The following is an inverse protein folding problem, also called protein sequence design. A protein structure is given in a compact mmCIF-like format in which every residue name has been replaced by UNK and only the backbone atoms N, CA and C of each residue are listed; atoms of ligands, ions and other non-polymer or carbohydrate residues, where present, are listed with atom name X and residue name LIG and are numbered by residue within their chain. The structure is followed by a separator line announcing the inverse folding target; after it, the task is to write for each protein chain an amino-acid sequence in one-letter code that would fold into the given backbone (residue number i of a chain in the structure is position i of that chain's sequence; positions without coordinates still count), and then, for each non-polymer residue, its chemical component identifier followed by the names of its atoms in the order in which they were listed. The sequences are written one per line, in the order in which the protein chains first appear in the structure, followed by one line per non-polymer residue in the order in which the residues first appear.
data_IF_057934194354
#
_entry.id   IF_057934194354
#
_cell.length_a   1.000
_cell.length_b   1.000
_cell.length_c   1.000
_cell.angle_alpha   90.00
_cell.angle_beta   90.00
_cell.angle_gamma   90.00
#
_symmetry.space_group_name_H-M   'P 1'
#
loop_
_entity.id
_entity.type
_entity.pdbx_description
1 polymer ?
#
# COMPACT_ATOMS: atom_id res chain seq x y z
N UNK A 1 -27.86 -19.56 18.81
CA UNK A 1 -27.09 -18.61 19.81
C UNK A 1 -27.26 -17.19 19.59
N UNK A 2 -27.81 -16.15 19.98
CA UNK A 2 -27.82 -14.99 19.70
C UNK A 2 -26.61 -14.21 18.95
N UNK A 3 -25.36 -14.91 19.70
CA UNK A 3 -23.71 -14.35 19.70
C UNK A 3 -23.73 -14.37 17.95
N UNK A 4 -24.16 -15.79 17.68
CA UNK A 4 -23.78 -16.44 16.22
C UNK A 4 -24.25 -15.16 15.42
N UNK A 5 -25.61 -15.04 15.46
CA UNK A 5 -26.52 -14.43 14.78
C UNK A 5 -25.71 -13.02 14.28
N UNK A 6 -25.83 -12.16 15.55
CA UNK A 6 -24.66 -11.12 15.54
C UNK A 6 -23.63 -11.46 14.69
N UNK A 7 -22.53 -11.82 15.20
CA UNK A 7 -21.36 -12.27 14.00
C UNK A 7 -21.95 -12.30 12.46
N UNK A 8 -22.30 -12.99 12.17
CA UNK A 8 -22.84 -13.20 10.49
C UNK A 8 -23.12 -11.76 10.44
N UNK A 9 -24.35 -11.11 11.14
CA UNK A 9 -24.82 -9.42 10.65
C UNK A 9 -23.63 -8.40 10.56
N UNK A 10 -22.75 -8.84 11.93
CA UNK A 10 -21.83 -7.71 11.72
C UNK A 10 -20.39 -7.80 10.15
N UNK A 11 -20.41 -8.97 9.85
CA UNK A 11 -19.27 -9.81 8.91
C UNK A 11 -20.24 -9.49 7.46
N UNK A 12 -21.37 -8.88 7.30
CA UNK A 12 -22.15 -8.73 5.73
C UNK A 12 -21.50 -7.50 5.17
N UNK A 13 -21.55 -7.85 4.25
CA UNK A 13 -21.06 -6.13 3.35
C UNK A 13 -21.66 -6.21 1.84
N UNK A 14 -21.58 -4.87 1.37
CA UNK A 14 -22.72 -4.98 -0.07
C UNK A 14 -21.63 -5.37 -1.23
N UNK A 15 -20.18 -5.94 -0.75
CA UNK A 15 -19.28 -6.33 -1.35
C UNK A 15 -18.86 -7.79 -1.81
N UNK A 16 -19.40 -8.22 -0.47
CA UNK A 16 -19.01 -9.63 -0.15
C UNK A 16 -20.41 -10.30 -0.78
N UNK A 17 -20.45 -11.44 -1.28
CA UNK A 17 -21.90 -12.12 -1.74
C UNK A 17 -22.55 -12.59 -0.80
N UNK A 18 -23.18 -12.81 -0.95
CA UNK A 18 -23.87 -14.13 0.34
C UNK A 18 -23.88 -15.29 -0.15
N UNK A 19 -24.02 -16.27 0.51
CA UNK A 19 -23.84 -17.84 0.68
C UNK A 19 -24.50 -18.93 -0.30
N UNK A 20 -25.12 -17.91 -0.89
CA UNK A 20 -26.41 -18.66 -2.14
C UNK A 20 -25.93 -19.27 -3.03
N UNK A 21 -26.32 -20.20 -3.55
CA UNK A 21 -26.00 -20.86 -5.33
C UNK A 21 -25.42 -19.70 -6.75
N UNK A 22 -26.26 -18.53 -6.15
CA UNK A 22 -25.90 -17.59 -7.08
C UNK A 22 -25.35 -16.60 -6.80
N UNK A 23 -24.83 -16.51 -5.84
CA UNK A 23 -23.97 -15.36 -4.85
C UNK A 23 -24.33 -14.18 -5.50
N UNK A 24 -25.41 -13.84 -5.08
CA UNK A 24 -26.18 -12.46 -4.78
C UNK A 24 -25.49 -11.36 -3.80
N UNK A 25 -25.70 -10.16 -4.13
CA UNK A 25 -25.22 -8.92 -3.65
C UNK A 25 -26.05 -8.40 -3.32
N UNK A 26 -26.20 -7.61 -2.05
CA UNK A 26 -27.13 -7.15 -1.33
C UNK A 26 -27.18 -5.30 -0.81
N UNK A 27 -27.63 -4.60 -1.45
CA UNK A 27 -27.12 -3.41 -0.95
C UNK A 27 -27.26 -3.08 0.59
N UNK A 28 -26.78 -2.05 1.22
CA UNK A 28 -26.42 -1.68 2.66
C UNK A 28 -27.96 -2.03 3.29
N UNK A 29 -29.12 -1.23 2.92
CA UNK A 29 -29.99 -1.51 3.17
C UNK A 29 -30.95 -2.23 3.25
N UNK A 30 -30.88 -2.96 2.57
CA UNK A 30 -31.15 -4.86 2.39
C UNK A 30 -30.76 -5.69 3.35
N UNK A 31 -29.47 -5.72 3.79
CA UNK A 31 -28.47 -5.91 4.53
C UNK A 31 -28.95 -6.21 6.29
N UNK A 32 -29.32 -4.35 6.70
CA UNK A 32 -29.50 -4.45 7.79
C UNK A 32 -31.24 -4.77 8.24
N UNK A 33 -32.09 -4.19 7.11
CA UNK A 33 -33.34 -4.58 6.84
C UNK A 33 -33.67 -6.35 7.18
N UNK A 34 -32.77 -7.04 6.40
CA UNK A 34 -32.73 -9.01 6.70
C UNK A 34 -31.96 -8.63 7.76
N UNK A 35 -30.83 -8.14 8.63
CA UNK A 35 -30.27 -8.32 9.78
C UNK A 35 -31.34 -8.08 11.06
N UNK A 36 -32.14 -7.27 10.33
CA UNK A 36 -33.48 -6.56 11.54
C UNK A 36 -34.34 -7.80 12.15
N UNK A 37 -34.76 -7.65 10.74
CA UNK A 37 -35.84 -9.09 10.72
C UNK A 37 -35.30 -10.48 11.16
N UNK A 38 -34.44 -10.76 10.58
CA UNK A 38 -33.57 -12.50 10.94
C UNK A 38 -33.52 -11.99 13.05
N UNK A 39 -32.84 -10.99 13.41
CA UNK A 39 -32.73 -11.09 15.13
C UNK A 39 -34.14 -11.23 15.55
N UNK A 40 -34.77 -9.89 15.17
CA UNK A 40 -36.56 -10.46 15.66
C UNK A 40 -37.30 -11.32 15.39
N UNK A 41 -37.14 -11.76 14.30
CA UNK A 41 -38.01 -13.11 14.49
C UNK A 41 -37.40 -14.28 15.42
N UNK A 42 -35.65 -14.33 15.51
CA UNK A 42 -35.51 -15.45 16.72
C UNK A 42 -35.71 -15.23 17.88
N UNK A 43 -35.82 -13.66 18.14
CA UNK A 43 -36.52 -12.95 19.71
C UNK A 43 -37.64 -13.68 19.70
N UNK A 44 -38.06 -13.43 18.71
CA UNK A 44 -39.81 -13.67 18.84
C UNK A 44 -40.34 -14.99 19.22
N UNK A 45 -39.37 -16.09 18.36
CA UNK A 45 -39.74 -17.59 18.31
C UNK A 45 -39.36 -18.51 20.03
N UNK A 46 -38.30 -17.49 20.65
CA UNK A 46 -38.13 -17.96 21.77
C UNK A 46 -38.70 -17.03 23.04
N UNK A 47 -39.55 -16.32 22.88
CA UNK A 47 -39.92 -15.38 23.59
C UNK A 47 -39.00 -14.36 24.36
N UNK A 48 -38.34 -13.77 23.69
CA UNK A 48 -37.11 -12.96 24.07
C UNK A 48 -37.24 -11.53 24.37
N UNK A 49 -38.34 -10.74 24.63
CA UNK A 49 -38.93 -9.40 23.53
C UNK A 49 -38.33 -8.48 25.04
N UNK A 50 -37.97 -8.83 26.19
CA UNK A 50 -37.06 -7.63 26.49
C UNK A 50 -35.57 -7.75 25.85
N UNK A 51 -35.07 -9.08 25.77
CA UNK A 51 -33.37 -8.58 24.72
C UNK A 51 -33.80 -8.12 23.03
N UNK A 52 -34.82 -8.40 22.65
CA UNK A 52 -34.85 -7.43 21.38
C UNK A 52 -35.32 -5.96 21.71
N UNK A 53 -35.87 -5.41 22.57
CA UNK A 53 -36.24 -4.18 22.75
C UNK A 53 -34.32 -3.64 23.06
N UNK A 54 -33.71 -4.54 23.89
CA UNK A 54 -32.18 -3.56 24.34
C UNK A 54 -31.31 -3.85 23.15
N UNK A 55 -31.34 -5.14 21.96
CA UNK A 55 -30.58 -4.98 20.84
C UNK A 55 -31.02 -3.74 20.11
N UNK A 56 -32.40 -3.49 19.91
CA UNK A 56 -33.22 -2.48 18.94
C UNK A 56 -32.42 -1.15 19.32
N UNK A 57 -32.40 -0.92 20.61
CA UNK A 57 -32.16 0.64 20.92
C UNK A 57 -30.44 0.80 21.28
N UNK A 58 -29.35 -0.66 21.27
CA UNK A 58 -28.43 -0.22 21.27
C UNK A 58 -27.91 -0.47 20.10
N UNK A 59 -28.35 -1.21 19.40
CA UNK A 59 -27.30 -1.73 18.42
C UNK A 59 -28.20 -1.67 16.38
N UNK A 60 -29.55 -2.02 16.41
CA UNK A 60 -30.09 -2.02 15.38
C UNK A 60 -30.51 -0.74 14.97
N UNK A 61 -31.04 -0.09 15.88
CA UNK A 61 -31.34 1.23 15.13
C UNK A 61 -30.42 2.07 14.46
N UNK A 62 -30.75 2.70 12.96
CA UNK A 62 -29.96 2.75 11.48
C UNK A 62 -28.92 3.92 12.76
N UNK A 63 -29.13 4.89 13.52
CA UNK A 63 -28.04 5.76 14.28
C UNK A 63 -26.86 4.48 14.43
N UNK A 64 -27.31 3.98 14.92
CA UNK A 64 -25.97 2.77 16.21
C UNK A 64 -25.81 1.94 15.05
N UNK A 65 -26.54 1.29 14.01
CA UNK A 65 -26.15 0.58 13.18
C UNK A 65 -24.71 0.87 11.95
N UNK A 66 -24.68 1.93 12.16
CA UNK A 66 -23.83 2.88 11.16
C UNK A 66 -22.20 2.54 12.15
N UNK A 67 -22.00 2.65 13.33
CA UNK A 67 -21.01 2.56 14.47
C UNK A 67 -20.27 1.37 14.60
N UNK A 68 -21.23 -0.24 13.92
CA UNK A 68 -20.77 -1.35 14.44
C UNK A 68 -20.71 -2.19 12.99
N UNK A 69 -22.10 -1.93 12.36
CA UNK A 69 -22.01 -3.14 11.14
C UNK A 69 -20.88 -2.52 10.19
N UNK A 70 -20.31 -3.61 9.50
CA UNK A 70 -19.62 -3.05 7.97
C UNK A 70 -20.11 -2.81 6.99
N UNK A 71 -21.40 -3.25 6.76
CA UNK A 71 -22.59 -2.93 5.96
C UNK A 71 -22.43 -1.82 5.60
N UNK A 72 -22.50 -0.66 6.45
CA UNK A 72 -22.77 0.55 6.58
C UNK A 72 -21.57 1.24 6.04
N UNK A 73 -20.18 0.44 5.65
CA UNK A 73 -19.45 1.37 5.02
C UNK A 73 -19.26 0.80 3.68
N UNK A 74 -18.54 1.79 3.29
CA UNK A 74 -18.37 1.43 1.08
C UNK A 74 -17.19 0.85 1.54
N UNK A 75 -16.02 0.73 2.22
CA UNK A 75 -14.84 0.26 2.20
C UNK A 75 -14.90 -1.18 3.29
N UNK A 76 -14.28 -2.15 2.67
CA UNK A 76 -13.75 -3.28 3.28
C UNK A 76 -12.60 -3.16 3.85
N UNK A 77 -12.64 -2.80 5.27
CA UNK A 77 -10.96 -3.25 5.75
C UNK A 77 -10.10 -3.89 5.77
N UNK A 78 -9.08 -4.34 4.71
CA UNK A 78 -8.52 -5.59 4.93
C UNK A 78 -7.71 -6.03 6.22
N UNK A 79 -7.34 -5.02 6.59
CA UNK A 79 -6.40 -5.45 8.13
C UNK A 79 -8.04 -5.22 9.44
N UNK A 80 -7.29 -6.56 9.92
CA UNK A 80 -7.87 -6.70 11.39
C UNK A 80 -7.06 -5.23 12.59
N UNK A 81 -8.46 -4.90 12.91
CA UNK A 81 -8.31 -3.44 13.46
C UNK A 81 -7.54 -3.99 14.75
N UNK A 82 -8.10 -5.29 15.32
CA UNK A 82 -6.81 -5.80 16.55
C UNK A 82 -5.62 -5.76 15.85
N UNK A 83 -4.75 -6.21 15.23
CA UNK A 83 -3.43 -6.40 14.80
C UNK A 83 -2.96 -4.31 14.82
N UNK A 84 -3.61 -3.69 14.54
CA UNK A 84 -3.00 -2.00 14.05
C UNK A 84 -3.05 -1.43 15.43
N UNK A 85 -4.07 -1.96 16.34
CA UNK A 85 -4.33 -1.40 17.52
C UNK A 85 -3.14 -2.11 18.38
N UNK A 86 -2.50 -3.43 18.30
CA UNK A 86 -1.74 -4.10 18.90
C UNK A 86 0.01 -3.92 18.60
N UNK A 87 -0.31 -3.49 17.19
CA UNK A 87 1.36 -2.65 16.82
C UNK A 87 1.28 -1.28 17.32
N UNK A 88 -0.04 -0.40 17.32
CA UNK A 88 0.53 0.30 17.80
C UNK A 88 0.78 0.42 19.47
N UNK A 89 0.00 -0.24 19.69
CA UNK A 89 0.16 -0.59 21.75
C UNK A 89 2.03 -0.84 21.77
N UNK A 90 2.09 -2.03 21.13
CA UNK A 90 3.98 -2.12 20.77
C UNK A 90 4.88 -1.22 20.64
N UNK A 91 4.60 -0.40 19.74
CA UNK A 91 5.42 0.73 19.58
C UNK A 91 5.09 1.97 20.77
N UNK A 92 3.90 2.30 21.10
CA UNK A 92 3.16 3.72 21.87
C UNK A 92 4.23 3.05 23.45
N UNK A 93 4.16 1.75 23.70
CA UNK A 93 5.18 0.64 24.89
C UNK A 93 6.32 0.79 25.01
N UNK A 94 7.02 1.03 23.87
CA UNK A 94 8.32 1.02 23.74
C UNK A 94 9.10 2.48 23.17
N UNK A 95 8.56 3.44 23.17
CA UNK A 95 9.04 4.42 22.87
C UNK A 95 8.97 5.86 23.79
N UNK A 96 7.04 5.67 24.11
CA UNK A 96 6.64 7.00 25.19
C UNK A 96 6.10 6.24 26.65
N UNK A 97 5.82 5.17 26.39
CA UNK A 97 6.00 4.47 27.88
C UNK A 97 6.81 3.58 28.44
N UNK A 98 8.03 3.52 28.24
CA UNK A 98 9.38 2.53 28.40
C UNK A 98 10.01 3.04 29.94
N UNK A 99 9.93 4.38 29.71
CA UNK A 99 10.63 5.03 30.84
C UNK A 99 9.12 5.32 32.47
N UNK A 100 8.00 4.99 32.12
CA UNK A 100 7.09 4.70 32.94
C UNK A 100 6.54 3.57 33.40
N UNK A 101 6.84 2.97 35.14
CA UNK A 101 6.71 1.52 35.63
C UNK A 101 5.13 2.05 36.22
N UNK A 102 4.06 0.86 35.65
CA UNK A 102 2.61 0.96 35.89
C UNK A 102 1.70 2.27 35.40
N UNK A 103 2.22 3.28 34.31
CA UNK A 103 1.43 4.18 34.29
C UNK A 103 0.07 4.15 34.40
N UNK A 104 -0.53 5.24 35.02
CA UNK A 104 -1.62 5.77 35.22
C UNK A 104 -2.91 5.63 34.06
N UNK A 105 -3.93 5.47 33.99
CA UNK A 105 -4.66 5.57 32.44
C UNK A 105 -4.36 7.01 32.05
N UNK A 106 -4.69 8.13 33.25
CA UNK A 106 -4.47 9.71 32.41
C UNK A 106 -3.55 10.15 32.10
N UNK A 107 -2.01 9.38 32.57
CA UNK A 107 -0.75 9.50 31.63
C UNK A 107 -0.96 9.05 30.89
N UNK A 108 -1.68 7.82 30.34
CA UNK A 108 -1.66 7.42 29.41
C UNK A 108 -2.10 8.40 28.79
N UNK A 109 -3.54 9.08 28.40
CA UNK A 109 -4.24 9.28 27.67
C UNK A 109 -3.61 10.74 27.59
N UNK A 110 -3.04 11.31 28.06
CA UNK A 110 -2.40 12.27 27.75
C UNK A 110 -1.38 12.86 26.58
N UNK A 111 -0.36 11.20 27.37
CA UNK A 111 0.44 11.11 26.10
C UNK A 111 0.30 10.63 24.50
N UNK A 112 -1.06 9.87 24.59
CA UNK A 112 -2.06 9.60 23.15
C UNK A 112 -2.55 10.67 22.85
N UNK A 113 -3.10 11.22 23.43
CA UNK A 113 -3.33 12.80 22.48
C UNK A 113 -2.18 13.84 22.24
N UNK A 114 -1.32 14.19 23.06
CA UNK A 114 -0.04 15.27 22.94
C UNK A 114 1.15 14.57 22.00
N UNK A 115 1.06 13.38 22.12
CA UNK A 115 2.46 12.33 21.46
C UNK A 115 1.72 11.52 19.74
N UNK A 116 1.21 10.64 20.81
CA UNK A 116 0.61 10.05 18.87
C UNK A 116 -0.32 10.27 18.40
N UNK A 117 -1.31 11.11 18.56
CA UNK A 117 -2.37 11.84 17.58
C UNK A 117 -1.48 12.61 16.56
N UNK A 118 -0.47 13.72 17.10
CA UNK A 118 -0.10 14.31 16.08
C UNK A 118 0.98 13.71 15.18
N UNK A 119 1.58 12.46 15.58
CA UNK A 119 2.36 12.07 14.78
C UNK A 119 1.48 11.01 13.75
N UNK A 120 0.21 10.51 14.34
CA UNK A 120 -0.32 9.98 12.90
C UNK A 120 -1.29 10.74 12.32
N UNK A 121 -1.74 12.13 12.59
CA UNK A 121 -2.21 12.81 11.42
C UNK A 121 -1.02 13.29 10.43
N UNK A 122 -0.15 13.84 11.08
CA UNK A 122 1.53 13.99 10.05
C UNK A 122 1.65 12.91 8.92
N UNK A 123 1.33 11.58 9.82
CA UNK A 123 1.65 10.63 8.63
C UNK A 123 -0.24 10.23 7.64
N UNK A 124 -0.95 10.29 8.36
CA UNK A 124 -2.23 10.10 7.17
C UNK A 124 -2.29 11.36 6.23
N UNK A 125 -1.56 13.00 6.79
CA UNK A 125 -1.25 14.44 5.57
C UNK A 125 0.05 13.85 4.69
N UNK A 126 0.68 12.95 5.25
CA UNK A 126 1.62 12.31 4.12
C UNK A 126 0.97 11.41 3.30
N UNK A 127 0.57 10.96 3.40
CA UNK A 127 -0.27 9.96 2.88
C UNK A 127 -1.46 10.15 1.77
N UNK A 128 -1.98 11.17 1.74
CA UNK A 128 -3.48 11.86 1.63
C UNK A 128 -2.38 12.96 0.74
N UNK A 129 -0.92 13.26 0.91
CA UNK A 129 -0.46 14.28 0.20
C UNK A 129 -0.92 15.38 0.46
N UNK A 130 -1.64 15.87 1.21
CA UNK A 130 -1.65 17.12 2.25
C UNK A 130 -0.72 18.25 2.11
N UNK A 131 0.52 17.31 2.83
CA UNK A 131 1.89 17.77 3.58
C UNK A 131 2.60 18.53 2.41
N UNK A 132 2.27 18.65 1.23
CA UNK A 132 3.32 19.06 -0.08
C UNK A 132 2.40 19.26 -1.40
N UNK A 133 1.44 20.28 -1.37
CA UNK A 133 0.69 21.25 -2.33
C UNK A 133 1.45 21.55 -2.83
N UNK A 134 1.75 21.54 -4.33
CA UNK A 134 3.20 22.14 -4.76
C UNK A 134 4.40 21.77 -5.09
N UNK A 135 4.92 20.70 -4.26
CA UNK A 135 5.95 20.05 -4.35
C UNK A 135 5.84 18.07 -4.79
N UNK A 136 6.66 17.66 -5.92
CA UNK A 136 6.85 16.49 -6.47
C UNK A 136 6.76 15.63 -4.98
N UNK A 137 5.84 14.48 -5.15
CA UNK A 137 5.98 13.29 -3.95
C UNK A 137 7.34 12.99 -3.97
N UNK A 138 7.74 12.79 -2.45
CA UNK A 138 8.99 11.77 -2.39
C UNK A 138 8.98 10.45 -3.00
N UNK A 139 9.22 9.88 -3.72
CA UNK A 139 9.59 8.25 -4.06
C UNK A 139 9.77 7.66 -3.29
N UNK A 140 8.65 6.99 -2.92
CA UNK A 140 9.33 5.66 -2.13
C UNK A 140 10.76 4.93 -2.07
N UNK A 141 11.52 4.18 -0.74
CA UNK A 141 13.18 4.20 -1.17
C UNK A 141 13.13 3.24 -2.23
N UNK A 142 12.27 2.26 -2.80
CA UNK A 142 12.48 1.33 -3.59
C UNK A 142 12.24 1.89 -4.94
N UNK A 143 11.28 2.71 -5.13
CA UNK A 143 11.03 3.92 -6.52
C UNK A 143 12.59 4.60 -6.75
N UNK A 144 13.21 5.37 -5.55
CA UNK A 144 14.86 6.00 -5.75
C UNK A 144 15.30 4.72 -6.19
N UNK A 145 15.79 3.80 -5.42
CA UNK A 145 16.35 2.85 -5.82
C UNK A 145 15.98 2.25 -7.33
N UNK A 146 15.07 1.82 -7.43
CA UNK A 146 14.28 1.74 -9.10
C UNK A 146 15.20 2.64 -10.08
N UNK A 147 14.84 3.84 -9.77
CA UNK A 147 15.35 5.19 -10.46
C UNK A 147 16.75 5.29 -10.77
N UNK A 148 17.73 4.83 -9.42
CA UNK A 148 18.85 4.80 -9.57
C UNK A 148 19.67 3.22 -10.76
N UNK A 149 19.03 2.45 -10.18
CA UNK A 149 19.13 1.38 -10.95
C UNK A 149 18.87 1.55 -12.50
N UNK A 150 17.86 2.23 -12.73
CA UNK A 150 16.88 2.71 -14.19
C UNK A 150 18.34 3.63 -14.26
N UNK A 151 18.73 4.67 -14.25
CA UNK A 151 19.97 5.63 -14.61
C UNK A 151 21.31 4.94 -14.96
N UNK A 152 21.38 3.66 -14.13
CA UNK A 152 22.32 3.27 -14.40
C UNK A 152 22.79 2.23 -15.29
N UNK A 153 21.65 1.99 -15.87
CA UNK A 153 21.06 0.94 -17.03
C UNK A 153 21.59 1.62 -17.97
N UNK A 154 21.05 2.62 -18.38
CA UNK A 154 20.83 3.68 -19.13
C UNK A 154 22.21 4.11 -19.74
N UNK A 155 23.31 4.51 -19.27
CA UNK A 155 24.40 4.60 -19.57
C UNK A 155 25.07 3.48 -20.16
N UNK A 156 26.31 3.75 -20.95
CA UNK A 156 27.07 2.88 -21.68
C UNK A 156 27.99 2.33 -20.85
N UNK A 157 28.23 1.10 -21.33
CA UNK A 157 29.44 0.22 -20.61
C UNK A 157 30.48 0.98 -20.02
N UNK A 158 30.94 1.86 -21.10
CA UNK A 158 32.65 2.64 -20.74
C UNK A 158 31.69 3.32 -20.11
N UNK A 159 30.76 4.38 -19.43
CA UNK A 159 31.00 5.44 -19.15
C UNK A 159 30.58 4.76 -17.82
N UNK A 160 29.79 3.34 -17.05
CA UNK A 160 30.03 2.73 -15.88
C UNK A 160 31.46 2.44 -15.67
N UNK A 161 32.53 2.20 -16.52
CA UNK A 161 33.99 2.16 -16.27
C UNK A 161 34.40 2.90 -16.09
N UNK A 162 34.61 4.01 -16.27
CA UNK A 162 35.04 5.54 -16.77
C UNK A 162 34.17 6.06 -14.88
N UNK A 163 32.91 5.85 -14.48
CA UNK A 163 32.69 6.61 -13.46
C UNK A 163 33.10 5.51 -11.75
N UNK A 164 33.49 4.31 -12.16
CA UNK A 164 33.94 3.17 -11.26
C UNK A 164 35.31 3.23 -10.83
N UNK A 165 36.07 3.93 -11.67
CA UNK A 165 37.23 4.13 -11.65
C UNK A 165 37.53 5.63 -11.21
N UNK A 166 36.81 6.44 -11.20
CA UNK A 166 36.23 8.03 -10.90
C UNK A 166 35.98 7.79 -9.37
N UNK A 167 34.80 6.93 -8.93
CA UNK A 167 34.56 6.89 -7.85
C UNK A 167 35.58 6.16 -6.59
N UNK A 168 36.33 5.36 -7.23
CA UNK A 168 37.88 4.60 -6.61
C UNK A 168 38.61 5.59 -6.17
N UNK A 169 39.02 6.34 -7.67
CA UNK A 169 40.02 7.96 -7.17
C UNK A 169 39.43 8.99 -6.63
N UNK A 170 38.55 9.28 -6.04
CA UNK A 170 37.89 10.26 -5.19
C UNK A 170 37.39 9.61 -4.22
N UNK A 171 37.31 8.08 -3.71
CA UNK A 171 37.25 7.58 -2.21
C UNK A 171 38.04 7.58 -1.50
N UNK A 172 38.05 7.22 -0.09
CA UNK A 172 38.93 7.59 0.91
C UNK A 172 39.66 5.86 1.04
N UNK A 173 39.72 5.59 0.15
CA UNK A 173 40.58 4.23 -0.76
C UNK A 173 42.09 4.73 0.01
N UNK A 174 42.85 4.17 0.71
CA UNK A 174 44.28 4.06 0.39
C UNK A 174 45.43 3.38 -0.11
N UNK A 175 46.44 3.90 -0.66
CA UNK A 175 47.24 2.74 -1.12
C UNK A 175 47.25 1.64 -1.57
N UNK A 176 47.25 0.54 -1.16
CA UNK A 176 47.52 -0.80 -2.17
C UNK A 176 45.97 -0.88 -2.55
N UNK A 177 44.89 -0.96 -1.49
CA UNK A 177 43.22 -1.60 -1.42
C UNK A 177 42.88 -0.63 -3.10
N UNK A 178 43.52 0.61 -3.55
CA UNK A 178 43.23 1.62 -4.19
C UNK A 178 43.75 0.93 -5.56
N UNK A 179 44.73 0.26 -5.29
CA UNK A 179 45.13 -0.11 -6.95
C UNK A 179 44.99 -1.29 -7.20
N UNK A 180 44.76 -2.16 -6.42
CA UNK A 180 44.37 -3.70 -6.36
C UNK A 180 42.35 -3.25 -6.84
N UNK A 181 41.89 -2.46 -6.19
CA UNK A 181 40.23 -2.17 -7.31
C UNK A 181 40.74 -1.48 -8.35
N UNK A 182 41.48 -0.54 -8.40
CA UNK A 182 41.55 -0.20 -10.42
C UNK A 182 42.15 -1.47 -10.81
N UNK A 183 43.07 -1.87 -10.84
CA UNK A 183 43.98 -3.54 -11.40
C UNK A 183 42.71 -4.14 -11.98
N UNK A 184 41.40 -4.46 -10.95
CA UNK A 184 40.22 -5.05 -11.04
C UNK A 184 39.52 -4.40 -11.94
N UNK A 185 38.86 -3.34 -11.97
CA UNK A 185 38.65 -2.55 -13.24
C UNK A 185 39.04 -2.90 -14.57
N UNK A 186 40.88 -2.67 -14.49
CA UNK A 186 41.07 -2.85 -15.91
C UNK A 186 41.06 -4.22 -16.36
N UNK A 187 40.87 -5.32 -15.52
CA UNK A 187 40.61 -6.51 -15.56
C UNK A 187 38.98 -6.65 -16.50
N UNK A 188 38.40 -5.95 -15.63
CA UNK A 188 37.18 -5.88 -16.00
C UNK A 188 36.62 -5.67 -17.65
N UNK A 189 37.37 -4.48 -18.06
CA UNK A 189 37.44 -4.07 -19.41
C UNK A 189 38.71 -4.73 -20.23
N UNK A 190 38.98 -5.43 -20.18
CA UNK A 190 40.15 -6.69 -21.19
C UNK A 190 39.43 -7.64 -21.00
N UNK A 191 38.10 -8.24 -20.15
CA UNK A 191 37.13 -9.09 -20.13
C UNK A 191 36.62 -9.28 -21.58
N UNK A 192 36.44 -9.63 -22.58
CA UNK A 192 35.96 -10.60 -23.78
C UNK A 192 34.48 -10.44 -23.44
N UNK A 193 33.67 -9.72 -23.44
CA UNK A 193 32.47 -10.36 -23.24
C UNK A 193 31.44 -11.30 -23.89
N UNK A 194 31.03 -12.33 -23.36
CA UNK A 194 30.69 -13.31 -24.28
C UNK A 194 28.81 -12.50 -24.99
N UNK A 195 29.15 -12.97 -26.29
CA UNK A 195 27.92 -12.16 -27.39
C UNK A 195 26.61 -13.10 -26.36
N UNK A 196 25.97 -11.71 -25.73
CA UNK A 196 24.58 -12.52 -25.16
C UNK A 196 23.25 -12.22 -26.31
N UNK A 197 22.38 -13.66 -26.65
CA UNK A 197 21.24 -13.90 -27.89
C UNK A 197 20.12 -13.37 -27.02
N UNK A 198 19.42 -12.16 -27.43
CA UNK A 198 18.34 -11.56 -26.95
C UNK A 198 17.22 -12.01 -28.02
N UNK A 199 15.84 -12.88 -27.32
CA UNK A 199 14.93 -13.70 -28.50
C UNK A 199 13.71 -12.57 -27.58
N UNK A 200 13.93 -11.31 -28.48
CA UNK A 200 12.22 -10.36 -27.48
C UNK A 200 10.94 -11.34 -27.95
N UNK A 201 10.46 -12.18 -28.71
CA UNK A 201 9.43 -12.77 -29.01
C UNK A 201 9.12 -14.23 -28.11
N UNK A 202 10.25 -14.39 -27.57
CA UNK A 202 10.36 -15.09 -26.74
C UNK A 202 10.54 -14.92 -25.07
N UNK A 203 10.57 -13.63 -24.80
CA UNK A 203 11.05 -12.91 -23.52
C UNK A 203 11.91 -13.80 -23.05
N UNK A 204 12.99 -14.03 -23.64
CA UNK A 204 14.18 -14.78 -23.22
C UNK A 204 15.80 -14.41 -23.42
N UNK A 205 16.64 -14.00 -22.44
CA UNK A 205 18.32 -13.78 -23.10
C UNK A 205 18.93 -14.37 -21.90
N UNK A 206 20.34 -14.98 -22.97
CA UNK A 206 21.10 -15.28 -22.30
C UNK A 206 22.28 -15.21 -21.46
N UNK A 207 21.91 -13.99 -21.22
CA UNK A 207 23.04 -13.28 -20.03
C UNK A 207 22.71 -13.84 -18.90
N UNK A 208 23.66 -13.64 -17.69
CA UNK A 208 23.87 -14.05 -16.45
C UNK A 208 22.88 -13.40 -15.40
N UNK A 209 22.50 -11.89 -15.74
CA UNK A 209 21.41 -11.49 -15.15
C UNK A 209 20.21 -11.84 -15.16
N UNK A 210 19.83 -12.43 -16.35
CA UNK A 210 18.30 -12.90 -16.57
C UNK A 210 17.82 -14.19 -16.02
N UNK A 211 19.34 -15.21 -15.40
CA UNK A 211 19.04 -16.44 -15.17
C UNK A 211 18.85 -16.19 -13.57
N UNK A 212 19.58 -14.90 -12.69
CA UNK A 212 19.57 -14.69 -11.60
C UNK A 212 18.15 -13.45 -11.44
N UNK A 213 17.80 -12.50 -11.82
CA UNK A 213 16.77 -12.25 -12.08
C UNK A 213 15.76 -11.95 -13.08
N UNK A 214 14.62 -12.29 -13.10
CA UNK A 214 13.74 -12.22 -14.33
C UNK A 214 12.84 -10.28 -14.65
N UNK A 215 13.27 -9.71 -13.23
CA UNK A 215 13.09 -8.27 -13.11
C UNK A 215 13.57 -7.34 -14.10
N UNK A 216 14.71 -7.97 -14.52
CA UNK A 216 15.70 -7.07 -15.47
C UNK A 216 15.16 -7.12 -16.57
N UNK A 217 14.37 -8.01 -17.29
CA UNK A 217 14.18 -8.26 -18.41
C UNK A 217 13.11 -7.45 -18.69
N UNK A 218 12.21 -6.81 -18.28
CA UNK A 218 11.35 -5.39 -18.10
C UNK A 218 12.13 -4.30 -18.29
N UNK A 219 13.56 -4.59 -17.85
CA UNK A 219 14.34 -3.08 -17.78
C UNK A 219 14.78 -3.39 -19.29
N UNK A 220 15.31 -3.94 -20.01
CA UNK A 220 15.96 -4.20 -20.89
C UNK A 220 15.15 -3.90 -22.40
N UNK A 221 14.11 -4.61 -22.17
CA UNK A 221 13.15 -4.16 -23.50
C UNK A 221 12.55 -2.88 -23.53
N UNK A 222 12.10 -2.03 -22.43
CA UNK A 222 12.09 -0.38 -22.39
C UNK A 222 13.23 0.24 -23.29
N UNK A 223 14.44 0.06 -22.83
CA UNK A 223 15.17 0.85 -23.66
C UNK A 223 15.30 0.74 -25.70
N UNK A 224 15.08 -0.76 -25.79
CA UNK A 224 14.51 -0.33 -27.26
C UNK A 224 13.50 -0.22 -28.28
N UNK A 225 12.56 0.60 -27.28
CA UNK A 225 11.47 1.24 -27.74
C UNK A 225 11.64 3.36 -27.51
N UNK A 226 11.77 3.36 -28.50
CA UNK A 226 11.41 5.16 -28.41
C UNK A 226 10.23 5.28 -27.19
N UNK A 227 10.28 6.29 -26.59
CA UNK A 227 9.53 6.83 -24.94
C UNK A 227 7.95 7.62 -26.16
N UNK A 228 6.83 6.54 -25.77
CA UNK A 228 5.80 6.93 -26.58
C UNK A 228 4.78 5.80 -25.66
N UNK A 229 5.04 5.33 -24.54
CA UNK A 229 4.36 3.73 -23.92
C UNK A 229 4.10 5.01 -22.39
N UNK A 230 4.21 6.28 -22.15
CA UNK A 230 4.02 6.66 -21.25
C UNK A 230 3.35 8.11 -20.79
N UNK A 231 2.08 8.24 -21.65
CA UNK A 231 1.10 9.04 -22.26
C UNK A 231 0.08 8.41 -21.39
N UNK A 232 0.05 9.09 -20.27
CA UNK A 232 -1.57 8.29 -19.13
C UNK A 232 -2.65 8.83 -19.58
N UNK A 233 -3.42 7.12 -19.46
CA UNK A 233 -4.81 6.87 -19.89
C UNK A 233 -5.78 7.61 -19.19
N UNK A 234 -5.26 9.09 -18.63
CA UNK A 234 -6.37 9.68 -17.75
C UNK A 234 -6.42 10.84 -17.73
N UNK A 235 -6.15 11.23 -18.60
CA UNK A 235 -6.41 12.86 -18.98
C UNK A 235 -6.69 13.19 -20.75
N UNK A 236 -7.62 12.60 -21.22
CA UNK A 236 -8.29 12.72 -22.40
C UNK A 236 -9.96 12.46 -22.49
N UNK A 237 -10.62 13.51 -21.07
CA UNK A 237 -12.28 13.54 -21.16
C UNK A 237 -12.70 14.59 -20.26
N UNK A 238 -11.39 15.67 -21.00
CA UNK A 238 -12.07 17.64 -20.40
C UNK A 238 -11.83 18.42 -21.41
N UNK A 239 -12.02 17.96 -22.69
CA UNK A 239 -12.45 19.28 -23.69
C UNK A 239 -13.09 19.03 -24.89
N UNK A 240 -14.15 19.46 -24.53
CA UNK A 240 -15.75 19.24 -25.33
C UNK A 240 -16.57 19.57 -25.30
N UNK A 241 -16.92 20.89 -24.71
CA UNK A 241 -18.02 21.37 -24.51
C UNK A 241 -17.70 23.10 -24.21
N UNK A 242 -18.01 23.88 -25.54
CA UNK A 242 -18.68 25.22 -25.25
C UNK A 242 -17.44 26.18 -25.79
N UNK A 243 -17.24 26.28 -27.35
CA UNK A 243 -17.31 27.61 -27.64
C UNK A 243 -18.62 27.49 -28.88
N UNK A 244 -19.76 28.01 -28.80
CA UNK A 244 -20.98 28.30 -29.76
C UNK A 244 -20.30 30.04 -29.36
N UNK A 245 -19.67 31.07 -30.73
CA UNK A 245 -20.12 31.77 -30.88
C UNK A 245 -20.22 32.36 -32.68
N UNK A 246 -21.18 32.83 -32.63
CA UNK A 246 -21.57 33.81 -32.99
C UNK A 246 -21.04 34.71 -34.33
N UNK A 247 -21.51 34.75 -34.91
CA UNK A 247 -21.31 36.03 -36.64
C UNK A 247 -22.78 35.45 -36.92
#
# INVERSE_FOLDING_TARGET
MIVAKFRIHFHQHPAIPFDDEKGTYFTAEEIHHGAVQDMYQYCFENDLSQVWAYMWNRWYTPNQWSLWARSASHSISRLKTTMVVENLWKHFKRRDLAQFNRPRLDLVTHLVISGVLPRVQLTIDSVLGRRRVGRAKALAPWQTEFKRQWIDMGKSDEERLVQKELTVRKGNLKGKEREERLAQIAEEEMRDRGTHHTSVDKWTCSCPSYLTSYVELGMRLSMTYPVSIVRNPMNTERSSRTINKAS
#
